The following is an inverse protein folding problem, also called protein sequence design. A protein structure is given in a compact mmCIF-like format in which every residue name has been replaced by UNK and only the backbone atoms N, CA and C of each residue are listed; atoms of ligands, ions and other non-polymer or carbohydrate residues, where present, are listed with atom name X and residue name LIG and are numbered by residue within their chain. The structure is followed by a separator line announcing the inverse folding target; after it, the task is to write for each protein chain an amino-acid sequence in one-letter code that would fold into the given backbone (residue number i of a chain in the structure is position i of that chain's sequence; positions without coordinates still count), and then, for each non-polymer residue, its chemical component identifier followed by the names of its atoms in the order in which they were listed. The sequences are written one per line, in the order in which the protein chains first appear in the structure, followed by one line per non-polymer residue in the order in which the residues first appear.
data_IF_737788167701
#
_entry.id   IF_737788167701
#
_cell.length_a   1.000
_cell.length_b   1.000
_cell.length_c   1.000
_cell.angle_alpha   90.00
_cell.angle_beta   90.00
_cell.angle_gamma   90.00
#
_symmetry.space_group_name_H-M   'P 1'
#
loop_
_entity.id
_entity.type
_entity.pdbx_description
1 polymer ?
#
# COMPACT_ATOMS: atom_id res chain seq x y z
N UNK A 1 -13.03 2.40 24.43
CA UNK A 1 -13.82 3.64 23.15
C UNK A 1 -13.04 2.66 22.13
N UNK A 2 -14.45 2.65 21.35
CA UNK A 2 -14.00 2.15 19.98
C UNK A 2 -13.36 3.56 18.88
N UNK A 3 -12.33 3.18 18.30
CA UNK A 3 -11.43 3.87 17.38
C UNK A 3 -12.21 4.37 16.59
N UNK A 4 -13.81 4.22 16.16
CA UNK A 4 -14.37 4.41 14.69
C UNK A 4 -14.69 5.68 14.47
N UNK A 5 -14.67 6.58 15.36
CA UNK A 5 -15.13 8.62 15.51
C UNK A 5 -14.18 9.29 15.49
N UNK A 6 -12.66 8.56 15.84
CA UNK A 6 -11.68 9.66 15.86
C UNK A 6 -11.42 10.34 14.57
N UNK A 7 -10.81 11.94 14.80
CA UNK A 7 -10.32 13.09 14.21
C UNK A 7 -8.85 11.72 12.98
N UNK A 8 -8.68 11.45 13.83
CA UNK A 8 -7.01 10.82 13.17
C UNK A 8 -7.45 9.10 12.21
N UNK A 9 -8.95 8.48 12.08
CA UNK A 9 -9.41 7.87 11.02
C UNK A 9 -9.37 8.23 9.76
N UNK A 10 -8.66 7.19 9.07
CA UNK A 10 -8.29 7.31 7.49
C UNK A 10 -10.09 6.93 7.29
N UNK A 11 -10.50 7.25 6.53
CA UNK A 11 -11.85 6.89 6.29
C UNK A 11 -12.02 6.29 4.56
N UNK A 12 -11.28 6.93 3.88
CA UNK A 12 -11.28 6.96 2.82
C UNK A 12 -9.26 6.37 1.91
N UNK A 13 -9.33 6.20 0.85
CA UNK A 13 -7.97 5.88 0.19
C UNK A 13 -7.08 7.80 0.06
N UNK A 14 -6.03 7.49 0.19
CA UNK A 14 -5.42 9.29 -0.07
C UNK A 14 -4.15 8.79 -0.58
N UNK A 15 -3.49 9.23 -1.35
CA UNK A 15 -2.60 9.34 -2.64
C UNK A 15 -1.37 10.71 -2.43
N UNK A 16 -0.16 10.84 -2.30
CA UNK A 16 0.51 11.85 -1.77
C UNK A 16 0.71 12.59 -3.27
N UNK A 17 0.39 13.89 -3.45
CA UNK A 17 0.54 14.96 -4.28
C UNK A 17 2.01 14.66 -5.23
N UNK A 18 3.22 14.53 -4.68
CA UNK A 18 4.03 14.48 -5.59
C UNK A 18 4.54 12.79 -6.08
N UNK A 19 3.39 11.51 -5.40
CA UNK A 19 3.40 10.30 -6.00
C UNK A 19 2.83 10.70 -7.19
N UNK A 20 1.51 10.95 -7.24
CA UNK A 20 0.82 10.90 -8.17
C UNK A 20 1.13 11.86 -9.09
N UNK A 21 2.10 13.32 -9.08
CA UNK A 21 2.26 13.96 -10.11
C UNK A 21 3.33 13.13 -10.83
N UNK A 22 3.86 12.36 -10.48
CA UNK A 22 4.97 10.88 -11.28
C UNK A 22 5.15 10.29 -10.40
N UNK A 23 4.11 8.99 -10.81
CA UNK A 23 4.65 7.86 -9.81
C UNK A 23 5.81 7.11 -10.29
N UNK A 24 6.66 7.13 -11.33
CA UNK A 24 8.15 6.21 -11.57
C UNK A 24 8.81 7.00 -10.83
N UNK A 25 8.90 8.65 -10.46
CA UNK A 25 10.20 9.25 -9.33
C UNK A 25 9.09 9.74 -8.81
N UNK A 26 8.73 9.55 -7.58
CA UNK A 26 7.68 10.57 -6.70
C UNK A 26 8.66 12.14 -6.26
N UNK A 27 7.89 12.90 -6.99
CA UNK A 27 8.45 14.25 -6.17
C UNK A 27 8.04 14.67 -4.75
N UNK A 28 8.49 15.13 -4.32
CA UNK A 28 8.30 15.94 -2.69
C UNK A 28 8.83 15.25 -2.01
N UNK A 29 8.55 15.47 -0.36
CA UNK A 29 9.41 15.30 0.61
C UNK A 29 8.07 13.67 1.11
N UNK A 30 8.65 12.65 1.91
CA UNK A 30 7.33 11.86 2.68
C UNK A 30 7.43 12.18 3.88
N UNK A 31 5.94 12.35 4.31
CA UNK A 31 5.54 13.17 5.82
C UNK A 31 5.39 14.56 5.90
N UNK A 32 5.71 15.22 4.60
CA UNK A 32 5.98 16.71 4.79
C UNK A 32 4.76 17.19 3.35
N UNK A 33 5.03 16.10 2.62
CA UNK A 33 3.91 16.59 1.40
C UNK A 33 2.18 16.20 2.23
N UNK A 34 1.65 17.09 1.23
CA UNK A 34 -0.05 16.74 0.78
C UNK A 34 -0.72 15.54 0.48
N UNK A 35 -1.88 14.94 1.01
CA UNK A 35 -2.44 14.04 0.45
C UNK A 35 -3.79 14.47 -0.08
N UNK A 36 -3.86 13.99 -1.27
CA UNK A 36 -5.10 13.99 -1.73
C UNK A 36 -6.30 13.02 -1.55
N UNK A 37 -7.77 12.88 -1.95
CA UNK A 37 -8.26 11.62 -1.71
C UNK A 37 -8.21 11.42 -3.27
N UNK A 38 -8.41 10.10 -3.38
CA UNK A 38 -8.68 8.85 -4.44
C UNK A 38 -9.69 8.24 -4.72
N UNK A 39 -10.29 7.70 -5.45
CA UNK A 39 -11.26 6.48 -5.35
C UNK A 39 -10.18 5.15 -5.01
N UNK A 40 -11.65 3.88 -4.74
CA UNK A 40 -10.90 2.88 -4.42
C UNK A 40 -9.95 2.37 -5.92
N UNK A 41 -10.72 2.53 -6.93
CA UNK A 41 -10.32 1.84 -8.17
C UNK A 41 -8.84 2.72 -8.23
N UNK A 42 -8.76 3.72 -8.49
CA UNK A 42 -7.78 4.71 -8.52
C UNK A 42 -6.38 4.15 -7.59
N UNK A 43 -6.86 4.34 -6.51
CA UNK A 43 -5.55 3.48 -5.59
C UNK A 43 -5.06 1.87 -5.82
N UNK A 44 -6.30 1.24 -5.75
CA UNK A 44 -5.93 -0.35 -6.38
C UNK A 44 -5.03 -0.26 -7.83
N UNK A 45 -5.60 0.74 -8.89
CA UNK A 45 -4.88 0.99 -10.02
C UNK A 45 -2.98 1.20 -9.77
N UNK A 46 -3.10 2.37 -9.05
CA UNK A 46 -1.58 2.68 -8.77
C UNK A 46 -0.94 1.55 -8.31
N UNK A 47 -1.78 0.83 -7.16
CA UNK A 47 -0.88 -0.37 -6.66
C UNK A 47 -0.51 -1.14 -7.70
N UNK A 48 -1.58 -1.30 -8.57
CA UNK A 48 -1.59 -2.45 -9.73
C UNK A 48 0.11 -2.44 -10.69
N UNK A 49 -0.14 -1.16 -10.88
CA UNK A 49 0.96 -0.61 -11.86
C UNK A 49 2.30 -0.40 -11.45
N UNK A 50 2.41 -0.45 -10.16
CA UNK A 50 3.81 -0.47 -9.58
C UNK A 50 4.26 -1.51 -9.03
N UNK A 51 3.18 -2.61 -8.71
CA UNK A 51 3.66 -3.55 -8.68
C UNK A 51 3.96 -4.48 -9.74
N UNK A 52 3.46 -3.96 -11.04
CA UNK A 52 3.69 -4.87 -12.02
C UNK A 52 4.85 -4.09 -12.43
N UNK A 53 5.52 -3.05 -12.65
CA UNK A 53 6.51 -2.66 -13.06
C UNK A 53 7.82 -2.78 -12.54
N UNK A 54 7.65 -2.96 -10.92
CA UNK A 54 8.84 -3.28 -10.07
C UNK A 54 9.03 -4.70 -10.25
N UNK A 55 8.06 -5.88 -10.92
CA UNK A 55 8.42 -7.22 -10.93
C UNK A 55 9.23 -7.40 -12.32
N UNK A 56 8.31 -6.84 -13.56
CA UNK A 56 8.97 -6.28 -14.92
C UNK A 56 10.25 -5.69 -14.82
N UNK A 57 10.58 -5.03 -14.16
CA UNK A 57 11.94 -4.41 -14.17
C UNK A 57 13.36 -4.46 -13.21
N UNK A 58 12.62 -5.58 -12.01
CA UNK A 58 13.98 -5.79 -11.58
C UNK A 58 13.54 -7.44 -10.20
N UNK A 59 12.36 -8.13 -10.87
CA UNK A 59 12.21 -9.12 -10.93
C UNK A 59 11.67 -9.35 -9.35
N UNK A 60 10.86 -10.38 -8.65
CA UNK A 60 10.16 -10.40 -7.84
C UNK A 60 10.69 -10.36 -5.73
N UNK A 61 12.54 -10.92 -6.22
CA UNK A 61 12.94 -10.10 -4.90
C UNK A 61 13.11 -8.90 -4.70
N UNK A 62 12.42 -8.01 -5.65
CA UNK A 62 12.36 -6.90 -5.30
C UNK A 62 11.55 -6.05 -4.55
N UNK A 63 10.54 -7.16 -3.99
CA UNK A 63 9.18 -6.34 -3.41
C UNK A 63 9.88 -7.02 -2.09
N UNK A 64 9.20 -6.29 -0.87
CA UNK A 64 9.75 -6.70 0.24
C UNK A 64 8.04 -6.40 1.11
N UNK A 65 7.74 -7.55 2.01
CA UNK A 65 6.60 -7.63 2.61
C UNK A 65 6.46 -8.57 3.62
N UNK A 66 7.61 -8.05 4.63
CA UNK A 66 7.67 -8.33 5.92
C UNK A 66 6.57 -7.96 7.12
N UNK A 67 6.08 -7.00 7.21
CA UNK A 67 4.91 -6.98 7.70
C UNK A 67 5.08 -6.85 9.26
N UNK A 68 6.39 -6.88 9.31
CA UNK A 68 6.18 -6.97 11.10
C UNK A 68 5.39 -6.16 12.21
N UNK A 69 4.97 -6.20 12.94
CA UNK A 69 4.25 -5.64 13.82
C UNK A 69 3.10 -5.94 14.68
N UNK A 70 2.76 -5.58 15.66
CA UNK A 70 1.19 -6.03 16.45
C UNK A 70 0.22 -5.59 15.70
N UNK A 71 -0.90 -6.28 15.81
CA UNK A 71 -1.94 -6.17 14.84
C UNK A 71 -3.42 -6.64 15.59
N UNK A 72 -4.22 -6.57 15.30
CA UNK A 72 -5.77 -7.00 15.84
C UNK A 72 -5.58 -8.49 15.84
N UNK A 73 -6.31 -9.38 16.83
CA UNK A 73 -6.35 -10.39 16.71
C UNK A 73 -7.46 -11.14 16.39
N UNK A 74 -7.53 -12.34 15.92
CA UNK A 74 -8.26 -13.15 14.74
C UNK A 74 -7.63 -13.94 14.11
N UNK A 75 -8.56 -14.93 13.92
CA UNK A 75 -7.67 -16.17 12.00
C UNK A 75 -7.67 -15.66 11.06
N UNK A 76 -8.80 -15.28 10.85
CA UNK A 76 -9.28 -14.63 9.05
C UNK A 76 -8.64 -13.36 8.85
N UNK A 77 -8.78 -12.16 9.41
CA UNK A 77 -8.17 -10.72 9.26
C UNK A 77 -6.99 -10.67 9.73
N UNK A 78 -6.20 -11.93 9.78
CA UNK A 78 -4.41 -11.44 9.67
C UNK A 78 -3.97 -10.60 8.53
N UNK A 79 -3.95 -9.52 8.69
CA UNK A 79 -3.21 -8.57 7.41
C UNK A 79 -2.05 -8.89 7.28
N UNK A 80 -0.92 -9.62 7.87
CA UNK A 80 0.05 -10.10 7.34
C UNK A 80 -0.02 -11.08 6.34
N UNK A 81 -0.97 -12.43 6.93
CA UNK A 81 -0.81 -13.26 6.41
C UNK A 81 -1.44 -13.47 4.94
N UNK A 82 -2.77 -12.21 5.02
CA UNK A 82 -3.55 -11.98 3.80
C UNK A 82 -2.46 -11.22 2.75
N UNK A 83 -1.44 -10.24 3.00
CA UNK A 83 -0.47 -9.85 2.07
C UNK A 83 0.53 -10.51 1.36
N UNK A 84 1.03 -11.72 2.20
CA UNK A 84 1.73 -12.87 2.07
C UNK A 84 1.02 -13.65 0.97
N UNK A 85 -0.09 -14.07 1.43
CA UNK A 85 -1.06 -14.77 0.39
C UNK A 85 -1.54 -13.99 -1.04
N UNK A 86 -1.65 -12.74 -1.08
CA UNK A 86 -1.94 -11.69 -2.12
C UNK A 86 -0.46 -11.96 -3.13
N UNK A 87 0.59 -11.44 -2.44
CA UNK A 87 2.09 -11.52 -2.80
C UNK A 87 2.85 -12.66 -3.89
N UNK A 88 2.27 -14.19 -2.95
CA UNK A 88 2.75 -15.18 -3.47
C UNK A 88 1.99 -15.65 -4.49
N UNK A 89 0.68 -15.23 -4.78
CA UNK A 89 -0.08 -15.22 -6.37
C UNK A 89 -0.29 -14.08 -7.09
N UNK A 90 0.41 -12.66 -6.70
CA UNK A 90 0.47 -11.88 -7.28
C UNK A 90 2.36 -11.99 -8.28
N UNK A 91 3.19 -12.99 -8.07
CA UNK A 91 4.21 -13.32 -8.76
C UNK A 91 5.77 -13.16 -7.69
N UNK A 92 5.00 -13.30 -6.34
CA UNK A 92 6.17 -13.80 -5.58
C UNK A 92 7.04 -12.48 -4.92
N UNK A 93 7.21 -12.50 -3.60
CA UNK A 93 8.61 -11.63 -2.95
C UNK A 93 9.74 -12.30 -2.46
N UNK A 94 11.03 -11.30 -2.56
CA UNK A 94 11.83 -11.77 -1.45
C UNK A 94 11.45 -12.19 0.07
#
# INVERSE_FOLDING_TARGET
PAHGHRISRAPVPRERTGCLAAPDKPQGIRGQDEFVRVSWDDALDLIHAQHKRIRESYGPSSIFAGSYGWRSNGVLHKAATLLQRYMALAGGVS
#
